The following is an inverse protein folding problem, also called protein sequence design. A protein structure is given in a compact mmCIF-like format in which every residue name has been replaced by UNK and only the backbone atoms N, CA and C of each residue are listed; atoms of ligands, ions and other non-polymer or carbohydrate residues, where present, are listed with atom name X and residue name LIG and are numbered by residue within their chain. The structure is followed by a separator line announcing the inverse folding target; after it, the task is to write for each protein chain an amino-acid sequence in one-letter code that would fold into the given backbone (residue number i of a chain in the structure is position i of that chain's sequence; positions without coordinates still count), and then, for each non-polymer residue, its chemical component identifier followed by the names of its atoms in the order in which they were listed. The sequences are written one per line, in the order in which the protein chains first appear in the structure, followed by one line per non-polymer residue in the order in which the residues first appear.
data_IF_832629534342
#
_entry.id   IF_832629534342
#
_cell.length_a   1.000
_cell.length_b   1.000
_cell.length_c   1.000
_cell.angle_alpha   90.00
_cell.angle_beta   90.00
_cell.angle_gamma   90.00
#
_symmetry.space_group_name_H-M   'P 1'
#
loop_
_entity.id
_entity.type
_entity.pdbx_description
1 polymer ?
#
# COMPACT_ATOMS: atom_id res chain seq x y z
N UNK A 1 -8.82 3.65 -7.99
CA UNK A 1 -8.68 2.69 -6.96
C UNK A 1 -7.66 3.41 -5.90
N UNK A 2 -6.96 2.79 -5.55
CA UNK A 2 -5.99 3.19 -4.26
C UNK A 2 -6.90 4.33 -3.37
N UNK A 3 -6.89 5.60 -3.88
CA UNK A 3 -7.78 6.53 -2.72
C UNK A 3 -9.22 6.51 -2.51
N UNK A 4 -10.17 6.18 -3.91
CA UNK A 4 -11.30 5.67 -3.79
C UNK A 4 -11.79 4.91 -2.78
N UNK A 5 -11.12 3.81 -2.74
CA UNK A 5 -11.84 2.34 -1.99
C UNK A 5 -11.19 2.76 -0.06
N UNK A 6 -10.47 3.56 0.14
CA UNK A 6 -10.15 3.83 1.61
C UNK A 6 -11.23 4.81 1.86
N UNK A 7 -11.78 5.72 0.71
CA UNK A 7 -12.38 7.30 0.68
C UNK A 7 -14.17 6.19 0.98
N UNK A 8 -14.59 5.93 0.59
CA UNK A 8 -15.86 4.81 0.61
C UNK A 8 -15.79 4.16 1.63
N UNK A 9 -14.85 3.22 2.37
CA UNK A 9 -14.46 2.60 3.25
C UNK A 9 -14.80 3.24 4.58
N UNK A 10 -14.24 4.39 4.67
CA UNK A 10 -14.21 5.60 6.16
C UNK A 10 -15.55 6.38 5.87
N UNK A 11 -15.98 6.86 4.73
CA UNK A 11 -17.29 7.19 4.61
C UNK A 11 -18.60 5.71 4.88
N UNK A 12 -18.29 5.09 5.00
CA UNK A 12 -19.33 3.93 5.47
C UNK A 12 -19.54 3.58 6.85
N UNK A 13 -17.94 3.67 7.41
CA UNK A 13 -17.50 3.73 9.12
C UNK A 13 -18.18 4.63 9.21
N UNK A 14 -17.96 6.39 9.05
CA UNK A 14 -18.22 7.44 9.40
C UNK A 14 -19.90 7.66 9.58
N UNK A 15 -20.59 7.29 8.55
CA UNK A 15 -22.13 7.01 8.72
C UNK A 15 -22.42 6.20 9.62
N UNK A 16 -22.20 5.14 9.41
CA UNK A 16 -22.28 4.06 11.03
C UNK A 16 -22.00 4.46 12.26
N UNK A 17 -21.63 5.42 12.80
CA UNK A 17 -21.13 6.50 13.32
C UNK A 17 -22.17 7.87 13.96
N UNK A 18 -22.48 7.64 12.91
CA UNK A 18 -23.90 8.99 12.94
C UNK A 18 -23.33 10.27 12.47
N UNK A 19 -21.64 10.57 11.99
CA UNK A 19 -21.40 11.87 12.18
C UNK A 19 -21.44 12.75 11.46
N UNK A 20 -22.37 12.39 10.16
CA UNK A 20 -22.95 13.53 9.27
C UNK A 20 -24.70 13.64 9.75
N UNK A 21 -25.18 14.62 9.32
CA UNK A 21 -25.88 15.14 9.57
C UNK A 21 -27.32 14.51 9.26
N UNK A 22 -28.36 13.84 9.50
CA UNK A 22 -29.62 13.65 8.65
C UNK A 22 -29.53 14.05 7.46
N UNK A 23 -29.23 14.78 6.92
CA UNK A 23 -29.29 15.25 5.47
C UNK A 23 -28.37 14.90 4.62
N UNK A 24 -27.00 14.84 5.51
CA UNK A 24 -25.58 14.44 4.51
C UNK A 24 -26.21 12.64 4.89
N UNK A 25 -26.47 12.16 5.29
CA UNK A 25 -26.33 10.63 5.92
C UNK A 25 -27.46 10.35 4.78
N UNK A 26 -28.45 11.09 4.39
CA UNK A 26 -29.26 10.40 3.68
C UNK A 26 -29.00 10.50 1.96
N UNK A 27 -28.45 11.48 1.75
CA UNK A 27 -27.37 11.81 0.44
C UNK A 27 -26.14 10.97 -0.11
N UNK A 28 -25.37 10.83 1.48
CA UNK A 28 -24.31 9.21 1.46
C UNK A 28 -25.03 8.30 1.03
N UNK A 29 -26.22 7.73 1.75
CA UNK A 29 -26.89 6.76 1.45
C UNK A 29 -27.08 6.67 0.29
N UNK A 30 -28.17 7.71 -0.36
CA UNK A 30 -28.82 7.26 -1.88
C UNK A 30 -27.53 7.62 -2.82
N UNK A 31 -26.89 8.18 -2.60
CA UNK A 31 -25.29 7.86 -3.87
C UNK A 31 -24.56 6.58 -3.47
N UNK A 32 -24.75 5.69 -2.40
CA UNK A 32 -24.32 4.37 -2.23
C UNK A 32 -25.13 3.19 -2.80
N UNK A 33 -26.64 3.87 -2.18
CA UNK A 33 -27.38 2.76 -3.36
C UNK A 33 -27.32 2.63 -5.25
N UNK A 34 -27.73 3.73 -5.15
CA UNK A 34 -27.12 4.28 -6.89
C UNK A 34 -25.77 3.73 -7.26
N UNK A 35 -24.69 3.91 -6.69
CA UNK A 35 -23.04 3.53 -7.17
C UNK A 35 -22.90 1.67 -6.66
N UNK A 36 -23.74 1.31 -5.71
CA UNK A 36 -23.45 -0.12 -5.70
C UNK A 36 -23.25 -1.44 -7.08
N UNK A 37 -24.52 -1.30 -7.81
CA UNK A 37 -24.39 -1.90 -8.69
C UNK A 37 -23.04 -1.67 -9.64
N UNK A 38 -22.23 -0.28 -9.56
CA UNK A 38 -21.04 -0.18 -10.50
C UNK A 38 -19.66 -0.94 -9.65
N UNK A 39 -19.81 -1.33 -8.08
CA UNK A 39 -18.73 -0.72 -7.50
C UNK A 39 -18.76 -2.43 -7.15
N UNK A 40 -19.90 -3.37 -7.09
CA UNK A 40 -19.97 -5.00 -7.32
C UNK A 40 -19.64 -5.31 -8.53
N UNK A 41 -20.09 -4.57 -9.59
CA UNK A 41 -19.70 -5.31 -10.90
C UNK A 41 -17.99 -4.83 -11.31
N UNK A 42 -17.69 -4.04 -10.66
CA UNK A 42 -16.18 -3.54 -10.88
C UNK A 42 -15.13 -4.36 -9.87
N UNK A 43 -15.63 -4.74 -8.49
CA UNK A 43 -15.18 -5.70 -7.39
C UNK A 43 -15.22 -7.33 -7.61
N UNK A 44 -16.56 -7.45 -8.95
CA UNK A 44 -16.37 -9.30 -8.86
C UNK A 44 -15.18 -9.27 -10.45
N UNK A 45 -14.89 -8.32 -11.26
CA UNK A 45 -14.28 -8.28 -12.35
C UNK A 45 -12.38 -8.21 -11.68
N UNK A 46 -12.37 -7.39 -10.92
CA UNK A 46 -11.15 -7.11 -10.30
C UNK A 46 -10.86 -8.73 -9.96
N UNK A 47 -11.60 -9.53 -9.00
CA UNK A 47 -11.34 -10.30 -8.08
C UNK A 47 -11.03 -11.31 -8.90
N UNK A 48 -11.91 -11.76 -10.12
CA UNK A 48 -12.06 -12.57 -11.07
C UNK A 48 -10.39 -12.00 -12.11
N UNK A 49 -9.99 -11.08 -12.47
CA UNK A 49 -9.05 -10.63 -13.31
C UNK A 49 -7.77 -10.85 -12.73
N UNK A 50 -7.49 -10.52 -11.33
CA UNK A 50 -6.68 -10.29 -10.91
C UNK A 50 -6.42 -11.58 -9.54
N UNK A 51 -6.94 -13.16 -9.97
CA UNK A 51 -6.79 -13.85 -9.04
C UNK A 51 -5.04 -14.66 -9.10
N UNK A 52 -4.97 -14.61 -8.38
CA UNK A 52 -3.48 -15.71 -8.81
C UNK A 52 -3.44 -17.54 -8.42
N UNK A 53 -2.86 -18.01 -8.99
CA UNK A 53 -2.41 -19.54 -9.10
C UNK A 53 -3.09 -20.15 -7.84
N UNK A 54 -3.04 -19.81 -6.68
CA UNK A 54 -2.85 -20.30 -5.38
C UNK A 54 -4.57 -19.70 -4.42
N UNK A 55 -5.53 -20.14 -3.76
CA UNK A 55 -6.36 -20.20 -3.39
C UNK A 55 -5.67 -18.62 -2.58
N UNK A 56 -6.58 -17.72 -2.49
CA UNK A 56 -6.31 -16.66 -1.55
C UNK A 56 -5.05 -15.35 -1.67
N UNK A 57 -4.35 -16.09 -2.95
CA UNK A 57 -3.42 -15.68 -3.51
C UNK A 57 -3.97 -14.38 -4.37
N UNK A 58 -2.80 -13.42 -4.81
CA UNK A 58 -3.60 -11.94 -6.00
C UNK A 58 -2.33 -11.93 -6.88
N UNK A 59 -2.64 -11.74 -8.28
CA UNK A 59 -1.19 -11.58 -9.10
C UNK A 59 -2.05 -10.10 -10.05
N UNK A 60 -0.76 -9.50 -10.31
CA UNK A 60 -0.89 -8.35 -11.70
C UNK A 60 -0.18 -8.60 -12.89
N UNK A 61 -1.39 -8.50 -13.96
CA UNK A 61 -1.12 -8.82 -14.89
C UNK A 61 -0.55 -7.28 -15.37
N UNK A 62 0.12 -7.91 -16.89
CA UNK A 62 1.17 -7.03 -17.92
C UNK A 62 2.60 -6.92 -17.38
N UNK A 63 3.70 -7.61 -16.30
CA UNK A 63 4.55 -7.75 -16.07
C UNK A 63 5.27 -8.29 -17.59
N UNK A 64 6.70 -7.72 -17.95
CA UNK A 64 7.21 -8.13 -19.26
C UNK A 64 8.33 -8.84 -18.80
N UNK A 65 7.79 -10.19 -19.05
CA UNK A 65 9.12 -11.44 -18.98
C UNK A 65 10.43 -11.26 -19.61
N UNK A 66 10.40 -10.73 -20.80
CA UNK A 66 11.18 -10.83 -21.78
C UNK A 66 11.50 -9.39 -22.12
N UNK A 67 11.66 -8.44 -21.20
CA UNK A 67 12.32 -6.93 -21.25
C UNK A 67 13.55 -7.10 -20.95
N UNK A 68 14.78 -7.39 -21.61
CA UNK A 68 16.07 -7.00 -21.63
C UNK A 68 16.32 -6.29 -21.34
N UNK A 69 15.94 -4.70 -21.51
CA UNK A 69 16.40 -3.83 -21.18
C UNK A 69 16.06 -2.78 -20.15
N UNK A 70 15.52 -3.34 -18.66
CA UNK A 70 14.61 -2.89 -17.82
C UNK A 70 15.41 -4.27 -16.85
N UNK A 71 15.95 -3.29 -15.75
CA UNK A 71 16.27 -3.55 -14.62
C UNK A 71 15.56 -4.27 -13.45
N UNK A 72 15.05 -3.97 -13.42
CA UNK A 72 13.56 -4.91 -12.83
C UNK A 72 12.34 -4.48 -13.88
N UNK A 73 11.07 -5.36 -14.40
CA UNK A 73 10.14 -5.20 -15.44
C UNK A 73 9.63 -4.40 -14.63
N UNK A 74 9.04 -3.29 -15.22
CA UNK A 74 7.93 -2.55 -14.23
C UNK A 74 6.64 -3.22 -14.20
N UNK A 75 5.76 -2.74 -13.05
CA UNK A 75 3.98 -3.47 -12.51
C UNK A 75 3.71 -2.13 -12.89
N UNK A 76 3.32 -1.72 -14.15
CA UNK A 76 2.62 -0.15 -13.84
C UNK A 76 0.85 -0.57 -13.54
N UNK A 77 0.53 -1.71 -13.87
CA UNK A 77 -1.28 -2.37 -13.00
C UNK A 77 -1.05 -1.78 -11.54
N UNK A 78 0.37 -2.14 -10.71
CA UNK A 78 -0.32 -1.38 -9.28
C UNK A 78 0.25 -0.38 -9.39
N UNK A 79 0.59 0.92 -10.02
CA UNK A 79 0.29 2.23 -10.09
C UNK A 79 1.51 2.63 -8.95
N UNK A 80 2.31 1.35 -9.08
CA UNK A 80 4.07 1.49 -8.57
C UNK A 80 5.01 1.59 -9.30
N UNK A 81 4.94 1.55 -10.66
CA UNK A 81 5.53 1.58 -11.69
C UNK A 81 6.93 0.98 -12.09
N UNK A 82 7.66 1.73 -11.17
CA UNK A 82 9.16 0.82 -11.39
C UNK A 82 9.77 -0.13 -9.51
N UNK A 83 8.99 0.00 -8.77
CA UNK A 83 8.64 -0.37 -7.52
C UNK A 83 9.37 -1.53 -7.40
N UNK A 84 10.39 -1.96 -6.90
CA UNK A 84 10.76 -3.44 -6.86
C UNK A 84 9.82 -4.59 -6.85
N UNK A 85 9.83 -5.84 -8.24
CA UNK A 85 8.87 -7.04 -8.06
C UNK A 85 9.99 -8.25 -8.28
N UNK A 86 9.34 -9.39 -8.38
CA UNK A 86 10.66 -10.37 -8.85
C UNK A 86 11.19 -9.98 -9.71
N UNK A 87 12.71 -9.96 -10.42
CA UNK A 87 13.52 -9.94 -11.49
C UNK A 87 13.24 -10.50 -12.63
N UNK A 88 12.38 -11.77 -12.41
CA UNK A 88 12.28 -12.32 -13.80
C UNK A 88 10.47 -13.21 -13.68
N UNK A 89 9.65 -12.30 -14.27
CA UNK A 89 8.41 -12.24 -13.85
C UNK A 89 7.59 -13.86 -14.00
N UNK A 90 6.63 -14.09 -13.30
CA UNK A 90 6.22 -15.72 -13.96
C UNK A 90 4.81 -15.46 -13.30
N UNK A 91 3.97 -16.57 -13.39
CA UNK A 91 2.42 -16.46 -13.16
C UNK A 91 2.80 -16.95 -12.00
N UNK A 92 3.77 -17.69 -10.95
CA UNK A 92 3.75 -17.55 -9.62
C UNK A 92 4.51 -16.83 -8.91
N UNK A 93 4.10 -15.65 -9.43
CA UNK A 93 4.20 -14.57 -8.29
C UNK A 93 2.85 -14.22 -7.93
N UNK A 94 3.22 -13.21 -6.43
CA UNK A 94 2.33 -13.19 -5.49
C UNK A 94 2.11 -11.97 -5.09
N UNK A 95 1.25 -11.03 -5.13
CA UNK A 95 1.29 -9.64 -5.23
C UNK A 95 0.77 -9.10 -3.54
N UNK A 96 1.68 -8.66 -2.56
CA UNK A 96 1.28 -8.28 -1.40
C UNK A 96 0.46 -6.87 -1.68
N UNK A 97 0.97 -6.16 -1.74
CA UNK A 97 -0.38 -4.91 -2.44
C UNK A 97 -1.71 -5.06 -2.68
N UNK A 98 -1.66 -5.79 -3.79
CA UNK A 98 -2.98 -5.95 -4.26
C UNK A 98 -3.92 -7.05 -3.40
N UNK A 99 -2.85 -7.82 -2.72
CA UNK A 99 -4.03 -9.00 -1.74
C UNK A 99 -4.44 -7.90 -0.66
N UNK A 100 -3.67 -6.69 -0.27
CA UNK A 100 -3.87 -5.66 0.62
C UNK A 100 -5.65 -4.66 0.09
N UNK A 101 -5.42 -4.68 -1.45
CA UNK A 101 -6.16 -3.85 -1.96
C UNK A 101 -7.81 -4.81 -2.41
N UNK A 102 -7.25 -6.08 -2.53
CA UNK A 102 -8.32 -6.84 -2.72
C UNK A 102 -8.83 -6.74 -1.32
N UNK A 103 -8.82 -7.32 -0.10
CA UNK A 103 -8.86 -7.15 1.29
C UNK A 103 -10.06 -5.55 1.53
N UNK A 104 -9.11 -4.39 1.70
CA UNK A 104 -9.91 -2.86 1.16
C UNK A 104 -11.34 -3.08 0.56
N UNK A 105 -11.38 -3.68 -0.17
CA UNK A 105 -12.46 -3.74 -1.83
C UNK A 105 -13.15 -4.09 -0.97
N UNK A 106 -13.12 -5.69 -0.64
CA UNK A 106 -14.02 -6.68 0.16
C UNK A 106 -14.80 -6.28 0.75
N UNK A 107 -13.50 -5.69 2.04
CA UNK A 107 -14.55 -5.40 3.32
C UNK A 107 -15.19 -3.73 3.44
N UNK A 108 -14.85 -3.55 2.27
CA UNK A 108 -15.73 -2.43 2.21
C UNK A 108 -16.92 -2.66 1.45
N UNK A 109 -17.51 -3.39 0.54
CA UNK A 109 -18.20 -4.20 0.01
C UNK A 109 -19.27 -4.46 1.12
N UNK A 110 -18.70 -5.69 1.77
CA UNK A 110 -19.25 -6.26 3.37
C UNK A 110 -20.00 -5.59 3.77
N UNK A 111 -19.11 -4.14 4.14
CA UNK A 111 -19.55 -2.56 4.26
C UNK A 111 -20.74 -2.17 4.33
N UNK A 112 -20.74 -2.33 3.26
CA UNK A 112 -22.12 -1.23 2.43
C UNK A 112 -23.55 -2.22 2.21
N UNK A 113 -23.13 -3.78 1.83
CA UNK A 113 -24.05 -4.99 1.89
C UNK A 113 -24.84 -5.03 3.46
N UNK A 114 -24.14 -4.92 4.59
CA UNK A 114 -24.61 -4.75 5.74
C UNK A 114 -25.49 -3.35 5.91
N UNK A 115 -24.97 -2.50 5.52
CA UNK A 115 -25.80 -0.91 5.63
C UNK A 115 -26.99 -1.13 4.85
N UNK A 116 -27.32 -1.69 3.76
CA UNK A 116 -28.57 -1.50 3.10
C UNK A 116 -29.20 -2.84 3.62
N UNK A 117 -28.78 -3.87 4.46
CA UNK A 117 -30.06 -5.50 4.79
C UNK A 117 -29.64 -6.05 3.74
N UNK A 118 -29.02 -6.04 2.59
CA UNK A 118 -28.84 -6.97 1.38
C UNK A 118 -29.13 -8.41 1.79
N UNK A 119 -29.52 -9.30 0.46
CA UNK A 119 -29.48 -10.68 0.73
C UNK A 119 -28.11 -11.49 1.34
N UNK A 120 -28.50 -12.04 2.09
CA UNK A 120 -27.23 -12.81 3.01
C UNK A 120 -26.13 -12.79 1.95
N UNK A 121 -26.65 -13.73 0.86
CA UNK A 121 -25.96 -15.30 -0.21
C UNK A 121 -24.53 -13.47 -0.21
N UNK A 122 -25.17 -12.37 -1.30
CA UNK A 122 -24.17 -11.45 -1.31
C UNK A 122 -23.42 -10.78 -0.11
N UNK A 123 -23.71 -10.22 1.08
CA UNK A 123 -23.34 -9.71 1.80
C UNK A 123 -21.95 -10.74 2.50
N UNK A 124 -22.29 -12.17 2.57
CA UNK A 124 -21.73 -13.43 2.86
C UNK A 124 -20.18 -13.99 2.21
N UNK A 125 -20.82 -13.73 0.97
CA UNK A 125 -19.43 -14.21 0.15
C UNK A 125 -18.44 -12.46 0.15
N UNK A 126 -18.96 -10.95 0.30
CA UNK A 126 -18.03 -10.28 0.11
C UNK A 126 -17.15 -9.98 1.82
N UNK A 127 -18.24 -10.82 2.73
CA UNK A 127 -17.47 -11.01 3.93
C UNK A 127 -16.62 -12.54 4.19
N UNK A 128 -17.07 -13.35 3.86
CA UNK A 128 -15.98 -14.35 3.43
C UNK A 128 -14.77 -14.19 2.85
N UNK A 129 -15.11 -13.41 1.82
CA UNK A 129 -13.11 -13.05 0.51
C UNK A 129 -12.54 -12.00 1.65
N UNK A 130 -13.31 -10.73 2.49
CA UNK A 130 -12.53 -10.07 3.38
C UNK A 130 -11.95 -11.08 4.69
N UNK A 131 -12.70 -11.93 4.97
CA UNK A 131 -12.17 -13.02 6.31
C UNK A 131 -10.94 -13.71 5.62
N UNK A 132 -11.45 -14.25 4.72
CA UNK A 132 -9.83 -14.99 3.68
C UNK A 132 -8.57 -14.24 3.67
N UNK A 133 -8.88 -12.97 3.06
CA UNK A 133 -7.88 -12.02 2.53
C UNK A 133 -6.87 -10.96 4.24
N UNK A 134 -8.05 -11.10 5.30
CA UNK A 134 -7.59 -10.46 6.34
C UNK A 134 -6.51 -11.71 7.20
N UNK A 135 -6.77 -12.94 6.99
CA UNK A 135 -5.89 -13.78 7.95
C UNK A 135 -4.34 -13.96 7.76
N UNK A 136 -4.41 -13.24 9.05
CA UNK A 136 -2.48 -13.01 9.39
C UNK A 136 -1.84 -14.20 9.34
N UNK A 137 -2.55 -15.35 10.11
CA UNK A 137 -1.90 -16.59 9.99
C UNK A 137 -1.34 -17.04 8.19
N UNK A 138 -2.43 -17.47 7.57
CA UNK A 138 -1.78 -17.37 5.99
C UNK A 138 -1.49 -16.55 5.90
N UNK A 139 -1.66 -15.25 5.60
CA UNK A 139 -0.63 -14.11 5.35
C UNK A 139 1.23 -14.29 5.68
N UNK A 140 1.74 -14.77 7.56
CA UNK A 140 2.76 -14.64 7.57
C UNK A 140 3.57 -15.92 7.20
N UNK A 141 2.80 -16.71 6.91
CA UNK A 141 3.35 -18.27 6.51
C UNK A 141 4.22 -18.28 5.40
N UNK A 142 3.99 -17.14 4.24
CA UNK A 142 4.17 -16.91 3.47
C UNK A 142 6.27 -15.79 3.64
N UNK A 143 5.84 -15.37 5.21
CA UNK A 143 6.69 -14.60 4.90
C UNK A 143 8.13 -14.65 5.71
N UNK A 144 8.31 -16.31 5.73
CA UNK A 144 9.53 -16.44 6.24
C UNK A 144 10.73 -17.48 5.90
N UNK A 145 11.70 -16.95 4.28
CA UNK A 145 12.95 -17.18 4.56
C UNK A 145 13.40 -15.13 4.39
N UNK A 146 14.80 -15.44 4.91
CA UNK A 146 16.09 -14.52 4.55
C UNK A 146 16.74 -14.79 4.67
N UNK A 147 17.38 -14.98 2.90
CA UNK A 147 18.92 -15.69 3.21
C UNK A 147 19.91 -14.43 2.79
N UNK A 148 21.25 -14.11 2.94
CA UNK A 148 21.99 -13.01 2.69
C UNK A 148 23.14 -13.56 1.34
N UNK A 149 22.91 -13.12 0.50
CA UNK A 149 24.08 -13.16 -0.65
C UNK A 149 24.76 -11.78 -1.04
N UNK A 150 26.04 -12.08 -1.39
CA UNK A 150 26.82 -10.73 -1.85
C UNK A 150 27.48 -11.28 -3.40
N UNK A 151 27.39 -9.99 -3.91
CA UNK A 151 28.07 -9.79 -4.93
C UNK A 151 29.19 -9.27 -5.49
N UNK A 152 29.94 -9.32 -6.48
CA UNK A 152 31.48 -8.91 -6.79
C UNK A 152 31.23 -7.68 -8.03
N UNK A 153 32.53 -7.35 -8.74
CA UNK A 153 32.27 -6.24 -9.61
C UNK A 153 32.81 -6.92 -10.97
N UNK A 154 33.01 -6.33 -11.88
CA UNK A 154 33.39 -5.14 -12.70
C UNK A 154 33.01 -4.87 -13.97
N UNK A 155 34.20 -4.12 -14.65
CA UNK A 155 33.39 -3.07 -16.02
C UNK A 155 34.78 -2.91 -16.65
N UNK A 156 34.30 -2.73 -18.25
CA UNK A 156 33.09 -2.22 -18.74
C UNK A 156 32.87 -2.93 -20.25
N UNK A 157 32.20 -2.94 -21.44
CA UNK A 157 31.34 -1.38 -21.78
C UNK A 157 30.67 -2.67 -23.05
N UNK A 158 29.02 -2.12 -23.72
CA UNK A 158 29.05 -0.50 -23.78
C UNK A 158 26.95 -0.70 -23.67
N UNK A 159 26.56 -1.58 -24.64
CA UNK A 159 24.80 -1.24 -24.44
C UNK A 159 24.76 -1.94 -23.15
N UNK A 160 23.65 -1.28 -22.78
CA UNK A 160 23.04 -2.12 -21.02
C UNK A 160 22.28 -2.83 -21.00
N UNK A 161 22.70 -4.36 -21.63
CA UNK A 161 21.96 -5.62 -21.41
C UNK A 161 22.05 -6.04 -20.06
N UNK A 162 21.00 -6.55 -19.26
CA UNK A 162 21.59 -6.96 -18.15
C UNK A 162 21.78 -8.36 -17.55
N UNK A 163 22.63 -8.69 -17.23
CA UNK A 163 23.50 -9.92 -17.36
C UNK A 163 22.54 -10.89 -16.17
N UNK A 164 22.53 -11.70 -16.18
CA UNK A 164 21.96 -13.00 -15.05
C UNK A 164 22.64 -13.37 -14.30
N UNK A 165 23.48 -13.70 -13.30
CA UNK A 165 24.33 -14.47 -12.67
C UNK A 165 24.27 -15.70 -12.21
N UNK A 166 23.05 -15.75 -11.74
CA UNK A 166 22.36 -16.99 -10.83
C UNK A 166 21.43 -17.49 -11.19
N UNK A 167 20.63 -18.83 -11.55
CA UNK A 167 19.11 -19.31 -12.22
C UNK A 167 18.22 -18.73 -11.13
N UNK A 168 17.24 -17.64 -11.30
CA UNK A 168 15.96 -17.13 -10.34
C UNK A 168 15.63 -18.71 -9.72
N UNK A 169 14.93 -18.14 -8.71
CA UNK A 169 14.32 -19.13 -7.82
C UNK A 169 13.06 -18.25 -6.81
N UNK A 170 12.72 -19.46 -6.90
CA UNK A 170 10.86 -19.01 -6.11
C UNK A 170 11.17 -18.65 -4.67
N UNK A 171 11.16 -17.21 -4.09
CA UNK A 171 11.72 -16.45 -3.10
C UNK A 171 11.18 -15.20 -2.55
N UNK A 172 11.28 -14.73 -1.70
CA UNK A 172 10.70 -13.11 -0.84
C UNK A 172 10.98 -12.37 -1.82
N UNK A 173 11.19 -11.30 -2.33
CA UNK A 173 11.57 -10.05 -3.20
C UNK A 173 12.23 -8.97 -1.66
N UNK A 174 13.73 -9.40 -1.87
CA UNK A 174 14.37 -8.46 -0.57
C UNK A 174 14.26 -6.98 -0.53
N UNK A 175 12.98 -6.66 -1.22
CA UNK A 175 13.10 -5.18 -1.36
C UNK A 175 12.57 -4.33 0.09
N UNK A 176 12.71 -3.57 1.00
CA UNK A 176 11.96 -2.81 1.74
C UNK A 176 11.62 -1.72 1.32
N UNK A 177 10.32 -1.76 1.27
CA UNK A 177 9.71 -0.01 0.75
C UNK A 177 8.18 -0.47 0.99
N UNK A 178 7.33 0.84 0.13
CA UNK A 178 5.95 0.74 0.72
C UNK A 178 5.49 -0.83 0.30
N UNK A 179 5.96 -1.57 -0.26
CA UNK A 179 5.01 -2.68 -0.46
C UNK A 179 5.32 -3.20 0.50
N UNK A 180 6.29 -3.58 1.41
CA UNK A 180 6.54 -3.88 2.55
C UNK A 180 5.53 -3.16 3.63
N UNK A 181 4.82 -2.04 3.87
CA UNK A 181 3.83 -1.75 4.49
C UNK A 181 2.43 -1.73 4.19
N UNK A 182 1.98 -2.40 3.42
CA UNK A 182 0.69 -2.74 3.22
C UNK A 182 -0.10 -3.04 3.78
N UNK A 183 0.23 -4.61 4.58
CA UNK A 183 -0.77 -5.32 5.68
C UNK A 183 -0.65 -4.37 6.99
N UNK A 184 0.33 -3.28 6.66
CA UNK A 184 0.12 -2.23 8.14
C UNK A 184 -0.90 -0.70 7.91
N UNK A 185 -0.65 -0.41 6.74
CA UNK A 185 -1.58 0.11 5.93
C UNK A 185 -3.17 -0.24 5.59
N UNK A 186 -3.29 -1.39 5.47
CA UNK A 186 -4.68 -2.16 5.56
C UNK A 186 -4.98 -2.72 6.87
N UNK A 187 -4.40 -2.20 8.21
CA UNK A 187 -4.72 -2.72 9.54
C UNK A 187 -4.74 -4.38 9.73
N UNK A 188 -4.15 -5.04 8.93
CA UNK A 188 -4.28 -6.02 8.94
C UNK A 188 -3.75 -7.41 10.23
N UNK A 189 -2.63 -6.49 10.76
CA UNK A 189 -1.59 -6.49 11.58
C UNK A 189 -2.53 -6.53 13.13
N UNK A 190 -2.33 -7.59 14.13
CA UNK A 190 -2.88 -7.21 15.65
C UNK A 190 -2.39 -6.51 15.96
N UNK A 191 -3.11 -5.76 17.37
CA UNK A 191 -2.54 -4.19 17.89
C UNK A 191 -1.10 -5.04 19.00
N UNK A 192 -1.40 -6.55 19.41
CA UNK A 192 -0.56 -7.49 20.62
C UNK A 192 0.86 -7.98 19.52
N UNK A 193 0.59 -8.25 18.10
CA UNK A 193 1.87 -9.09 17.22
C UNK A 193 3.24 -7.81 17.15
N UNK A 194 4.14 -8.88 17.38
CA UNK A 194 5.74 -8.28 17.69
C UNK A 194 5.75 -7.79 16.13
N UNK A 195 4.63 -8.64 14.97
CA UNK A 195 5.44 -7.85 13.87
C UNK A 195 4.58 -6.53 13.23
N UNK A 196 3.92 -6.12 14.27
CA UNK A 196 3.50 -4.80 14.23
C UNK A 196 4.64 -3.77 14.89
N UNK A 197 5.28 -4.20 16.16
CA UNK A 197 6.50 -3.98 16.65
C UNK A 197 7.58 -3.87 15.71
N UNK A 198 7.71 -4.50 14.32
CA UNK A 198 8.66 -4.64 13.50
C UNK A 198 8.21 -3.62 12.34
N UNK A 199 7.28 -3.49 12.39
CA UNK A 199 6.60 -2.30 11.21
C UNK A 199 6.68 -0.78 11.53
N UNK A 200 6.81 -1.17 12.62
CA UNK A 200 7.38 0.39 13.88
C UNK A 200 8.80 0.81 13.76
N UNK A 201 9.52 -0.11 13.79
CA UNK A 201 10.98 -0.48 13.70
C UNK A 201 11.56 0.14 12.23
N UNK A 202 10.54 -0.49 11.40
CA UNK A 202 10.89 0.11 9.61
C UNK A 202 10.40 1.25 9.79
N UNK A 203 9.11 2.09 9.76
CA UNK A 203 8.62 3.08 9.91
C UNK A 203 9.63 4.21 10.20
N UNK A 204 9.85 3.98 11.46
CA UNK A 204 10.75 5.43 12.16
C UNK A 204 12.38 5.18 11.92
N UNK A 205 13.04 4.25 11.05
CA UNK A 205 14.02 4.29 11.21
C UNK A 205 14.67 5.41 10.17
N UNK A 206 15.42 6.17 10.33
CA UNK A 206 16.04 7.08 9.66
C UNK A 206 16.88 6.63 8.61
N UNK A 207 17.50 5.32 8.71
CA UNK A 207 18.56 4.75 7.77
C UNK A 207 17.92 4.00 6.57
N UNK A 208 16.31 4.10 6.86
CA UNK A 208 15.55 2.95 5.88
C UNK A 208 14.91 3.55 5.13
N UNK A 209 13.47 4.03 5.88
CA UNK A 209 12.33 4.70 4.99
C UNK A 209 12.27 6.18 5.50
N UNK A 210 12.80 6.48 7.16
CA UNK A 210 12.29 7.48 8.10
C UNK A 210 13.11 8.73 7.20
N UNK A 211 13.12 10.14 6.95
CA UNK A 211 12.86 11.45 6.55
C UNK A 211 13.15 12.36 7.36
N UNK A 212 13.75 13.70 7.18
CA UNK A 212 13.06 14.67 7.76
C UNK A 212 11.81 15.43 6.74
N UNK A 213 11.19 14.59 6.13
CA UNK A 213 10.28 14.86 5.19
C UNK A 213 8.81 14.29 4.79
N UNK A 214 9.02 13.14 5.13
CA UNK A 214 8.16 11.88 4.97
C UNK A 214 9.17 10.96 5.16
N UNK A 215 8.44 9.61 4.80
CA UNK A 215 9.20 8.45 3.91
C UNK A 215 9.55 8.06 2.72
N UNK A 216 10.34 7.31 2.53
CA UNK A 216 10.69 6.82 1.35
C UNK A 216 9.93 6.05 0.79
N UNK A 217 10.21 6.13 -0.81
CA UNK A 217 8.84 4.53 -1.53
C UNK A 217 9.92 3.30 -1.49
N UNK A 218 11.41 3.72 -1.24
CA UNK A 218 12.71 2.68 -1.39
C UNK A 218 13.19 2.56 -0.40
N UNK A 219 13.25 1.78 0.24
CA UNK A 219 15.13 1.73 1.48
C UNK A 219 15.84 2.30 0.94
N UNK A 220 17.00 2.93 1.50
CA UNK A 220 18.41 3.06 1.11
C UNK A 220 19.11 1.94 1.13
N UNK A 221 18.72 1.01 2.01
CA UNK A 221 19.86 -0.48 1.69
C UNK A 221 18.98 -0.92 0.70
N UNK A 222 17.92 -1.20 -0.13
CA UNK A 222 17.81 -1.51 -1.48
C UNK A 222 19.04 -2.13 -2.05
N UNK A 223 19.22 -2.87 -3.05
CA UNK A 223 19.87 -2.49 -4.29
C UNK A 223 19.60 -1.54 -5.18
N UNK A 224 18.52 -1.66 -5.35
CA UNK A 224 17.86 -0.60 -6.68
C UNK A 224 17.30 0.47 -6.00
N UNK A 225 17.86 1.27 -4.56
CA UNK A 225 17.68 2.02 -4.57
C UNK A 225 18.16 3.63 -5.13
N UNK A 226 17.26 4.18 -5.41
CA UNK A 226 17.80 5.47 -6.44
C UNK A 226 18.35 5.06 -8.26
N UNK A 227 18.01 3.94 -8.12
CA UNK A 227 18.37 3.40 -9.49
C UNK A 227 18.07 3.72 -10.56
N UNK A 228 18.12 4.08 -11.60
CA UNK A 228 17.14 3.86 -13.05
C UNK A 228 16.92 2.76 -13.57
N UNK A 229 15.74 2.81 -13.91
CA UNK A 229 15.48 1.01 -14.80
C UNK A 229 15.66 1.06 -16.07
N UNK A 230 16.31 1.85 -16.86
CA UNK A 230 16.81 2.45 -18.28
C UNK A 230 17.85 2.95 -17.89
N UNK A 231 18.28 3.19 -19.08
CA UNK A 231 19.01 4.62 -20.12
C UNK A 231 18.12 5.85 -19.78
N UNK A 232 16.35 6.07 -19.84
CA UNK A 232 15.74 7.08 -20.09
C UNK A 232 15.13 7.07 -18.83
N UNK A 233 14.28 5.82 -17.97
CA UNK A 233 13.55 5.61 -17.20
C UNK A 233 14.68 6.33 -15.59
N UNK A 234 14.14 7.79 -15.17
CA UNK A 234 14.56 7.75 -13.63
C UNK A 234 14.34 7.39 -12.25
N UNK A 235 14.67 6.90 -11.36
CA UNK A 235 13.69 6.26 -10.33
C UNK A 235 12.46 7.40 -10.31
N UNK A 236 11.47 6.98 -9.99
CA UNK A 236 9.98 7.18 -9.65
C UNK A 236 9.28 6.59 -8.19
N UNK A 237 9.50 5.33 -8.24
CA UNK A 237 9.16 4.71 -6.80
C UNK A 237 10.17 3.96 -6.03
N UNK A 238 11.61 4.17 -6.56
CA UNK A 238 12.72 3.71 -5.96
C UNK A 238 13.39 4.86 -4.51
N UNK A 239 13.10 5.64 -4.41
CA UNK A 239 13.20 6.80 -3.22
C UNK A 239 12.30 7.53 -3.44
N UNK A 240 11.41 8.30 -3.85
CA UNK A 240 10.41 9.56 -3.63
C UNK A 240 9.73 9.99 -2.56
N UNK A 241 9.35 10.92 -1.90
CA UNK A 241 8.09 10.46 -1.29
C UNK A 241 7.28 11.09 -1.79
N UNK A 242 5.72 9.96 -1.40
CA UNK A 242 4.09 10.29 -1.89
C UNK A 242 3.35 10.05 -0.77
N UNK A 243 2.38 10.96 -1.50
CA UNK A 243 1.59 11.73 -0.42
C UNK A 243 0.72 10.76 -0.55
N UNK A 244 -0.10 10.19 -1.02
CA UNK A 244 -1.13 9.35 -0.76
C UNK A 244 -0.56 8.53 -0.49
N UNK A 245 0.84 7.30 -0.14
CA UNK A 245 1.11 6.06 0.69
C UNK A 245 1.18 6.66 2.17
N UNK A 246 2.13 7.83 2.12
CA UNK A 246 2.45 8.59 3.53
C UNK A 246 0.94 9.10 4.61
N UNK A 247 0.36 9.41 3.44
CA UNK A 247 -1.70 9.51 4.41
C UNK A 247 -2.13 8.27 5.06
N UNK A 248 -1.71 7.25 4.05
CA UNK A 248 -2.55 5.74 4.44
C UNK A 248 -1.40 4.97 5.58
N UNK A 249 -0.09 5.54 6.26
CA UNK A 249 0.86 4.71 7.17
C UNK A 249 0.35 6.17 7.81
N UNK A 250 0.08 7.85 7.71
CA UNK A 250 -0.57 8.20 8.66
C UNK A 250 -1.85 7.65 9.13
N UNK A 251 -2.26 7.03 8.76
CA UNK A 251 -4.14 6.74 8.96
C UNK A 251 -4.12 5.40 9.76
N UNK A 252 -2.70 4.56 9.74
CA UNK A 252 -2.76 3.24 10.33
C UNK A 252 -1.54 3.41 11.69
N UNK A 253 -0.95 4.46 11.86
CA UNK A 253 -0.43 4.91 12.80
C UNK A 253 -1.38 5.75 13.67
N UNK A 254 -2.17 6.44 13.14
CA UNK A 254 -3.22 7.06 13.84
C UNK A 254 -3.97 6.13 14.71
N UNK A 255 -4.96 4.89 13.95
CA UNK A 255 -5.55 4.25 14.05
C UNK A 255 -5.01 3.06 15.44
N UNK A 256 -3.32 2.96 15.28
CA UNK A 256 -2.53 1.97 16.37
C UNK A 256 -2.78 2.94 17.80
N UNK A 257 -2.43 4.22 17.56
CA UNK A 257 -2.41 5.01 18.37
C UNK A 257 -3.53 4.85 19.74
N UNK A 258 -5.09 4.37 19.42
CA UNK A 258 -5.93 4.68 19.62
C UNK A 258 -6.42 2.76 20.27
N UNK A 259 -6.06 2.08 19.24
CA UNK A 259 -6.33 0.58 20.00
C UNK A 259 -5.80 0.27 21.05
N UNK A 260 -6.13 -0.87 21.90
CA UNK A 260 -5.16 -1.22 22.92
C UNK A 260 -3.81 -1.80 22.18
N UNK A 261 -2.76 -1.79 23.63
CA UNK A 261 -2.18 -2.63 23.27
C UNK A 261 -0.55 -1.95 23.12
N UNK A 262 0.30 -3.19 23.27
CA UNK A 262 1.66 -2.70 23.69
C UNK A 262 2.34 -1.67 23.26
N UNK A 263 2.28 -1.38 21.48
CA UNK A 263 2.69 -0.69 20.75
C UNK A 263 2.09 0.80 20.49
N UNK A 264 1.15 1.30 21.23
CA UNK A 264 -0.18 2.49 21.30
C UNK A 264 0.78 3.40 21.46
N UNK A 265 1.34 4.23 22.31
CA UNK A 265 1.78 5.02 22.22
C UNK A 265 3.37 5.59 21.28
N UNK A 266 4.04 4.36 20.94
CA UNK A 266 4.80 3.98 20.36
C UNK A 266 4.58 4.27 18.71
N UNK A 267 3.07 3.83 18.58
CA UNK A 267 2.96 4.39 17.07
C UNK A 267 2.58 5.83 16.98
N UNK A 268 1.56 6.16 18.43
CA UNK A 268 1.44 7.79 18.67
C UNK A 268 2.42 8.71 18.15
N UNK A 269 3.73 8.42 19.02
CA UNK A 269 5.04 9.42 18.90
C UNK A 269 5.55 9.04 17.31
N UNK A 270 5.43 8.03 16.61
CA UNK A 270 6.13 8.03 15.30
C UNK A 270 4.16 9.03 14.43
N UNK A 271 3.30 8.84 14.43
CA UNK A 271 2.65 9.45 13.88
C UNK A 271 2.87 11.07 14.50
N UNK A 272 2.92 11.71 15.41
CA UNK A 272 3.16 13.31 15.55
C UNK A 272 4.64 13.49 14.79
N UNK A 273 5.20 12.94 14.92
CA UNK A 273 6.68 13.17 14.38
C UNK A 273 6.22 12.93 12.73
N UNK A 274 5.48 12.06 12.15
CA UNK A 274 5.66 11.83 10.61
C UNK A 274 4.37 13.00 9.96
N UNK A 275 3.72 13.24 10.87
CA UNK A 275 2.72 14.16 10.34
C UNK A 275 3.16 15.59 10.49
N UNK A 276 3.97 16.05 11.46
CA UNK A 276 4.80 17.20 12.02
C UNK A 276 6.12 17.75 10.36
N UNK A 277 6.70 16.40 10.05
CA UNK A 277 7.51 16.27 9.23
C UNK A 277 6.89 16.32 7.63
N UNK A 278 5.48 16.01 7.39
CA UNK A 278 5.01 16.71 6.17
C UNK A 278 3.89 17.69 6.33
N UNK A 279 3.79 18.44 7.16
CA UNK A 279 3.43 19.20 7.00
C UNK A 279 4.27 20.20 7.02
N UNK A 280 5.44 20.67 7.46
CA UNK A 280 6.56 21.18 7.84
C UNK A 280 6.67 21.62 6.17
N UNK A 281 6.43 20.52 5.61
CA UNK A 281 7.76 19.87 4.09
C UNK A 281 6.67 20.74 3.14
N UNK A 282 5.20 20.59 3.21
CA UNK A 282 4.34 21.24 2.18
C UNK A 282 4.50 22.76 2.34
N UNK A 283 4.11 23.12 3.67
CA UNK A 283 4.50 24.52 3.98
C UNK A 283 5.61 25.24 3.83
N UNK A 284 6.73 24.82 3.77
CA UNK A 284 7.72 25.21 3.49
C UNK A 284 8.59 25.16 2.36
N UNK A 285 8.84 24.05 1.69
CA UNK A 285 9.42 24.27 0.35
C UNK A 285 8.53 23.50 -0.68
N UNK A 286 6.88 23.39 -0.49
CA UNK A 286 6.14 23.05 -1.51
C UNK A 286 6.32 21.77 -2.31
N UNK A 287 5.69 21.19 -3.16
CA UNK A 287 5.75 19.80 -3.95
C UNK A 287 6.97 20.28 -5.23
N UNK A 288 7.00 21.43 -5.91
CA UNK A 288 7.97 21.56 -6.97
C UNK A 288 9.70 21.27 -6.20
N UNK A 289 9.46 21.83 -5.11
CA UNK A 289 10.85 22.63 -4.81
C UNK A 289 12.56 22.17 -5.23
N UNK A 290 12.20 20.53 -4.96
CA UNK A 290 13.77 19.87 -5.13
C UNK A 290 13.14 18.30 -5.45
N UNK A 291 12.02 17.87 -5.95
CA UNK A 291 11.48 16.58 -6.70
C UNK A 291 11.33 15.89 -5.69
N UNK A 292 11.25 15.73 -4.31
CA UNK A 292 11.26 14.71 -3.58
C UNK A 292 9.85 14.54 -2.58
N UNK A 293 8.98 15.89 -2.99
CA UNK A 293 7.42 15.02 -2.43
C UNK A 293 6.77 15.00 -4.22
N UNK A 294 6.03 13.91 -4.23
CA UNK A 294 4.92 14.14 -5.06
C UNK A 294 3.72 13.83 -5.08
N UNK A 295 2.64 15.09 -5.36
CA UNK A 295 1.13 15.06 -5.50
C UNK A 295 0.42 15.79 -6.67
N UNK A 296 -0.56 15.69 -7.16
CA UNK A 296 -1.20 16.29 -8.50
C UNK A 296 -2.13 17.50 -7.58
N UNK A 297 -1.99 17.79 -6.33
CA UNK A 297 -2.93 18.77 -5.41
C UNK A 297 -2.36 19.10 -4.40
N UNK A 298 -2.25 20.25 -4.33
CA UNK A 298 -1.76 20.80 -2.69
C UNK A 298 -2.20 21.53 -1.53
N UNK A 299 -3.67 21.55 -2.13
CA UNK A 299 -4.67 22.41 -0.90
C UNK A 299 -5.26 21.48 -0.37
N UNK A 300 -6.38 20.39 -0.98
CA UNK A 300 -6.86 19.61 -1.18
C UNK A 300 -6.11 18.77 0.22
N UNK A 301 -4.92 18.54 0.09
CA UNK A 301 -3.76 17.46 0.52
C UNK A 301 -3.06 18.25 2.07
N UNK A 302 -2.56 19.34 1.87
CA UNK A 302 -2.70 20.30 3.26
C UNK A 302 -4.09 20.70 4.14
N UNK A 303 -5.18 20.47 3.52
CA UNK A 303 -6.11 20.66 4.42
C UNK A 303 -6.41 19.33 5.30
N UNK A 304 -6.21 17.84 4.50
CA UNK A 304 -5.83 16.51 5.12
C UNK A 304 -4.99 16.63 5.50
N UNK A 305 -4.15 17.27 6.29
CA UNK A 305 -3.26 17.08 6.81
C UNK A 305 -3.29 17.75 8.25
N UNK A 306 -3.39 19.03 8.46
CA UNK A 306 -4.02 20.02 9.12
C UNK A 306 -5.41 20.00 9.78
N UNK A 307 -6.18 19.20 9.02
CA UNK A 307 -7.35 18.43 9.95
C UNK A 307 -6.18 17.27 10.70
N UNK A 308 -5.45 16.64 10.15
CA UNK A 308 -5.13 15.17 10.53
C UNK A 308 -5.75 14.68 9.84
N UNK A 309 -6.00 13.08 9.44
CA UNK A 309 -6.90 12.41 9.09
C UNK A 309 -8.08 12.37 9.67
N UNK A 310 -8.98 13.18 9.18
CA UNK A 310 -10.68 13.70 9.60
C UNK A 310 -11.55 12.43 9.47
N UNK A 311 -11.46 11.20 9.85
CA UNK A 311 -12.40 10.39 9.94
C UNK A 311 -12.32 10.04 11.49
N UNK A 312 -13.10 10.38 11.93
CA UNK A 312 -13.63 10.60 13.69
C UNK A 312 -14.10 9.36 14.51
N UNK A 313 -13.77 9.47 15.77
CA UNK A 313 -13.50 8.02 16.32
C UNK A 313 -15.03 7.24 16.00
#
# INVERSE_FOLDING_TARGET
MVLSTCFVFDIVNDLKKNKFTANESNEITSFLEQAFVRLEAWFQWFNTTQSGKEIGSNYWHGRHSTATRELNPKTLSSGLDDNPHASHPSEDERHLDLRCWMLLAADCMDSIGKLFEMEKTSAEEYGSTAKLLSDFATLNQVQLSWTVVKAGNNHPRSELIWEVSERPELKLVPHIGYVSLFPFMARIIPPESWILGKQLDLISNKSILWTAYGLRSLSKTSTLYMKRNTEHDPPYWRDPIWMNVNYMILSALKHCSLVNGPYRERAKTIYDGLRSNLIRTITKLGFCGNNMIRSRKREEVLNCLLAGPHFSY
#
